data_IF_306434369435
#
_entry.id   IF_306434369435
#
_cell.length_a   1.000
_cell.length_b   1.000
_cell.length_c   1.000
_cell.angle_alpha   90.00
_cell.angle_beta   90.00
_cell.angle_gamma   90.00
#
_symmetry.space_group_name_H-M   'P 1'
#
loop_
_entity.id
_entity.type
_entity.pdbx_description
1 polymer ?
#
# COMPACT_ATOMS: atom_id res chain seq x y z
N UNK A 1 25.71 3.33 -49.35
CA UNK A 1 24.94 3.05 -48.66
C UNK A 1 25.38 2.67 -47.14
N UNK A 2 24.61 3.27 -46.57
CA UNK A 2 24.91 2.64 -45.13
C UNK A 2 23.61 3.16 -43.73
N UNK A 3 22.47 2.12 -43.79
CA UNK A 3 21.26 1.62 -43.29
C UNK A 3 21.39 1.12 -42.62
N UNK A 4 21.53 1.64 -41.20
CA UNK A 4 22.09 1.11 -39.78
C UNK A 4 20.20 0.32 -39.65
N UNK A 5 20.64 -1.05 -39.64
CA UNK A 5 18.79 -1.38 -39.29
C UNK A 5 18.75 -1.45 -37.75
N UNK A 6 18.64 -0.91 -36.49
CA UNK A 6 18.57 -0.43 -35.58
C UNK A 6 17.68 0.92 -34.96
N UNK A 7 17.66 1.76 -35.82
CA UNK A 7 16.64 3.17 -35.44
C UNK A 7 15.20 2.34 -34.89
N UNK A 8 15.37 2.06 -33.80
CA UNK A 8 14.06 1.62 -33.12
C UNK A 8 13.43 3.24 -32.94
N UNK A 9 12.81 3.44 -33.33
CA UNK A 9 11.65 4.76 -32.91
C UNK A 9 10.71 4.45 -31.88
N UNK A 10 10.90 5.09 -30.82
CA UNK A 10 10.92 5.23 -29.02
C UNK A 10 9.35 5.62 -29.61
N UNK A 11 9.44 6.23 -30.41
CA UNK A 11 8.08 7.40 -30.59
C UNK A 11 7.05 6.66 -31.43
N UNK A 12 6.84 5.74 -32.08
CA UNK A 12 6.20 4.75 -33.26
C UNK A 12 5.11 4.25 -32.39
N UNK A 13 4.84 3.98 -31.40
CA UNK A 13 3.90 3.77 -30.79
C UNK A 13 3.85 4.87 -29.05
N UNK A 14 3.15 5.86 -29.22
CA UNK A 14 2.82 6.65 -28.06
C UNK A 14 1.51 5.56 -27.75
N UNK A 15 0.94 5.46 -26.17
CA UNK A 15 0.31 4.86 -25.89
C UNK A 15 -0.97 5.66 -26.22
N UNK A 16 -2.03 5.35 -27.28
CA UNK A 16 -2.91 5.83 -27.37
C UNK A 16 -3.57 5.53 -26.18
N UNK A 17 -5.00 6.50 -25.93
CA UNK A 17 -5.83 5.98 -24.89
C UNK A 17 -6.52 4.37 -25.43
N UNK A 18 -6.38 3.01 -24.68
CA UNK A 18 -6.22 2.27 -24.96
C UNK A 18 -7.85 1.89 -24.36
N UNK A 19 -8.42 1.33 -25.14
CA UNK A 19 -9.79 0.58 -24.93
C UNK A 19 -9.38 0.05 -23.62
N UNK A 20 -9.68 0.43 -22.68
CA UNK A 20 -9.80 -0.05 -21.79
C UNK A 20 -11.10 -0.34 -21.41
N UNK A 21 -11.12 -1.53 -21.42
CA UNK A 21 -12.38 -2.43 -21.14
C UNK A 21 -12.07 -1.71 -19.31
N UNK A 22 -13.09 -1.02 -19.06
CA UNK A 22 -13.45 -0.28 -18.15
C UNK A 22 -14.56 -1.70 -17.24
N UNK A 23 -13.56 -2.59 -17.21
CA UNK A 23 -13.70 -3.13 -15.55
C UNK A 23 -13.22 -2.96 -14.19
N UNK A 24 -14.80 -2.53 -13.76
CA UNK A 24 -14.71 -1.58 -12.78
C UNK A 24 -13.88 -1.91 -11.70
N UNK A 25 -12.56 -1.21 -11.84
CA UNK A 25 -11.65 -1.22 -11.12
C UNK A 25 -12.44 0.01 -10.52
N UNK A 26 -13.26 -0.43 -9.05
CA UNK A 26 -13.95 0.55 -8.23
C UNK A 26 -12.49 1.39 -7.85
N UNK A 27 -12.22 2.59 -8.92
CA UNK A 27 -11.47 3.43 -7.99
C UNK A 27 -11.56 4.27 -6.88
N UNK A 28 -12.39 3.91 -5.78
CA UNK A 28 -12.74 4.59 -4.63
C UNK A 28 -11.26 4.64 -3.53
N UNK A 29 -11.44 5.75 -3.15
CA UNK A 29 -10.31 6.18 -1.98
C UNK A 29 -10.66 5.59 -0.87
N UNK A 30 -10.13 4.48 -0.04
CA UNK A 30 -10.14 4.48 1.37
C UNK A 30 -9.24 5.13 2.19
N UNK A 31 -10.42 5.49 3.43
CA UNK A 31 -9.69 6.37 4.41
C UNK A 31 -9.52 5.49 5.81
N UNK A 32 -8.13 5.19 5.89
CA UNK A 32 -8.47 4.61 7.76
C UNK A 32 -8.52 5.91 8.87
N UNK A 33 -9.48 5.94 9.67
CA UNK A 33 -9.49 6.17 10.62
C UNK A 33 -9.63 5.59 12.24
N UNK A 34 -9.00 6.28 13.10
CA UNK A 34 -8.55 5.68 14.57
C UNK A 34 -8.16 7.21 15.61
N UNK A 35 -8.57 6.55 16.79
CA UNK A 35 -8.43 7.78 17.29
C UNK A 35 -7.20 7.42 18.18
N UNK A 36 -6.63 6.53 17.61
CA UNK A 36 -5.09 6.06 18.29
C UNK A 36 -3.78 6.58 17.29
N UNK A 37 -2.69 6.92 16.89
CA UNK A 37 -1.79 7.56 16.38
C UNK A 37 -1.80 5.90 15.53
N UNK A 38 -1.95 5.79 13.96
CA UNK A 38 -1.70 4.92 13.39
C UNK A 38 0.00 4.51 12.93
N UNK A 39 -0.04 3.09 13.06
CA UNK A 39 1.30 2.49 12.57
C UNK A 39 1.93 3.22 11.89
N UNK A 40 3.51 3.05 11.14
CA UNK A 40 3.88 3.37 9.95
C UNK A 40 3.51 2.52 9.07
N UNK A 41 3.62 2.87 7.56
CA UNK A 41 2.77 2.05 6.70
C UNK A 41 4.29 1.95 5.59
N UNK A 42 4.51 1.04 4.82
CA UNK A 42 5.49 1.09 3.97
C UNK A 42 5.40 0.09 2.94
N UNK A 43 5.36 1.29 1.60
CA UNK A 43 5.02 1.03 0.59
C UNK A 43 6.35 -0.11 0.28
N UNK A 44 6.21 -1.67 -0.12
CA UNK A 44 7.50 -2.64 0.19
C UNK A 44 7.36 -3.45 -1.45
N UNK A 45 8.01 -4.27 -2.28
CA UNK A 45 8.01 -4.95 -3.16
C UNK A 45 8.77 -6.21 -2.16
N UNK A 46 7.92 -7.36 -1.48
CA UNK A 46 8.46 -8.81 -1.52
C UNK A 46 8.89 -9.52 -2.20
N UNK A 47 8.15 -9.34 -3.34
CA UNK A 47 8.32 -10.49 -4.71
C UNK A 47 8.59 -9.65 -6.14
N UNK A 48 9.14 -10.09 -7.13
CA UNK A 48 9.24 -9.30 -8.05
C UNK A 48 7.81 -9.44 -9.09
N UNK A 49 7.15 -10.60 -8.51
CA UNK A 49 5.85 -10.84 -9.24
C UNK A 49 4.27 -10.45 -8.93
N UNK A 50 4.38 -9.96 -7.55
CA UNK A 50 3.32 -8.51 -7.13
C UNK A 50 3.76 -7.50 -6.96
N UNK A 51 4.30 -7.16 -7.17
CA UNK A 51 4.52 -4.98 -7.12
C UNK A 51 4.70 -4.89 -5.97
N UNK A 52 4.81 -3.60 -5.55
CA UNK A 52 4.96 -3.04 -4.44
C UNK A 52 3.55 -3.39 -3.02
N UNK A 53 3.51 -2.81 -2.38
CA UNK A 53 1.87 -3.22 -1.47
C UNK A 53 2.81 -2.61 -0.26
N UNK A 54 1.67 -2.31 0.22
CA UNK A 54 1.38 -1.62 2.03
C UNK A 54 1.50 -2.53 3.38
N UNK A 55 2.90 -2.43 3.92
CA UNK A 55 3.05 -3.53 4.65
C UNK A 55 3.21 -2.81 6.38
N UNK A 56 3.12 -3.36 6.57
CA UNK A 56 3.08 -3.25 8.87
C UNK A 56 4.17 -3.94 9.31
N UNK A 57 5.14 -3.27 9.81
CA UNK A 57 6.47 -4.18 10.60
C UNK A 57 5.18 -5.01 11.66
N UNK A 58 5.55 -6.36 11.78
CA UNK A 58 5.13 -7.35 12.65
C UNK A 58 5.06 -7.00 13.77
N UNK A 59 6.46 -6.75 14.21
CA UNK A 59 7.06 -6.03 15.72
C UNK A 59 5.53 -5.16 16.62
N UNK A 60 5.63 -4.35 15.68
CA UNK A 60 4.82 -3.36 15.88
C UNK A 60 3.23 -3.41 16.33
N UNK A 61 2.82 -4.15 14.98
CA UNK A 61 1.22 -5.07 15.55
C UNK A 61 1.11 -5.76 16.77
N UNK A 62 2.22 -6.83 16.67
CA UNK A 62 2.31 -7.39 18.15
C UNK A 62 2.11 -6.40 19.46
N UNK A 63 3.22 -5.51 19.80
CA UNK A 63 3.57 -4.73 20.46
C UNK A 63 2.12 -4.01 20.47
N UNK A 64 1.34 -3.29 19.60
CA UNK A 64 -0.26 -2.53 19.95
C UNK A 64 -1.26 -3.79 20.51
N UNK A 65 -1.46 -5.20 19.60
CA UNK A 65 -1.96 -5.89 20.25
C UNK A 65 -1.82 -6.34 21.42
N UNK A 66 -0.28 -6.62 22.10
CA UNK A 66 0.06 -7.19 23.12
C UNK A 66 -0.29 -8.83 22.80
N UNK A 67 0.55 -9.06 21.57
CA UNK A 67 0.46 -10.34 21.37
C UNK A 67 1.78 -10.95 20.89
N UNK A 68 2.22 -12.35 20.91
CA UNK A 68 2.94 -12.93 20.60
C UNK A 68 2.94 -13.29 19.29
N UNK A 69 4.42 -12.99 18.38
CA UNK A 69 3.93 -14.10 16.62
C UNK A 69 3.44 -14.94 17.21
N UNK A 70 3.48 -16.06 17.70
CA UNK A 70 3.16 -17.67 17.75
C UNK A 70 1.55 -17.03 17.79
N UNK A 71 0.97 -16.92 18.85
CA UNK A 71 -0.27 -16.61 18.94
C UNK A 71 -0.95 -15.57 18.07
N UNK A 72 -0.34 -14.41 17.09
CA UNK A 72 -0.83 -14.14 16.11
C UNK A 72 -1.13 -15.07 15.03
N UNK A 73 -0.19 -15.40 14.68
CA UNK A 73 0.02 -16.78 13.52
C UNK A 73 -0.89 -17.08 13.90
N UNK A 74 -1.01 -18.02 14.76
CA UNK A 74 -2.02 -18.96 15.08
C UNK A 74 -3.86 -18.80 14.83
N UNK A 75 -3.82 -17.70 15.21
CA UNK A 75 -5.41 -16.80 15.22
C UNK A 75 -5.46 -16.32 14.31
N UNK A 76 -4.58 -15.43 13.23
CA UNK A 76 -4.80 -15.00 11.67
C UNK A 76 -3.73 -15.75 11.13
N UNK A 77 -4.02 -16.93 10.86
CA UNK A 77 -3.22 -17.75 9.39
C UNK A 77 -2.89 -17.68 7.98
N UNK A 78 -4.62 -16.51 8.31
CA UNK A 78 -4.75 -16.12 6.76
C UNK A 78 -4.19 -14.68 6.07
N UNK A 79 -3.61 -13.77 6.94
CA UNK A 79 -3.22 -12.68 7.17
C UNK A 79 -2.27 -13.39 6.00
N UNK A 80 -1.09 -12.32 5.39
CA UNK A 80 -0.23 -12.43 4.83
C UNK A 80 0.94 -12.21 5.42
N UNK A 81 1.84 -13.08 5.82
CA UNK A 81 3.27 -12.22 6.54
C UNK A 81 4.24 -13.06 5.73
N UNK A 82 4.71 -11.81 5.13
CA UNK A 82 6.17 -11.95 4.31
C UNK A 82 7.74 -11.81 5.28
N UNK A 83 8.78 -12.60 4.98
CA UNK A 83 9.75 -12.29 5.54
C UNK A 83 10.88 -11.24 4.46
N UNK A 84 11.54 -10.31 5.16
CA UNK A 84 12.77 -9.72 4.17
C UNK A 84 13.63 -9.17 4.61
N UNK A 85 15.36 -9.14 4.04
CA UNK A 85 15.91 -8.58 5.27
C UNK A 85 16.34 -7.34 5.43
N UNK A 86 16.54 -7.23 6.45
CA UNK A 86 16.50 -5.40 7.38
C UNK A 86 17.06 -4.24 6.02
N UNK A 87 18.38 -5.00 5.22
CA UNK A 87 18.88 -4.07 4.47
C UNK A 87 18.09 -3.45 3.37
N UNK A 88 17.23 -4.76 2.67
CA UNK A 88 16.35 -4.40 1.76
C UNK A 88 15.14 -3.62 2.10
N UNK A 89 14.54 -3.61 3.16
CA UNK A 89 13.46 -3.35 3.61
C UNK A 89 13.84 -1.65 3.84
N UNK A 90 15.27 -1.39 4.51
CA UNK A 90 15.63 -0.12 4.83
C UNK A 90 16.06 0.58 3.22
N UNK A 91 16.78 0.28 1.93
CA UNK A 91 16.60 0.43 0.98
C UNK A 91 15.31 0.81 0.03
N UNK A 92 14.30 -0.02 0.35
CA UNK A 92 13.07 0.17 -0.29
C UNK A 92 12.73 1.68 0.25
N UNK A 93 12.38 1.45 1.52
CA UNK A 93 12.04 2.15 2.63
C UNK A 93 12.51 3.82 2.35
N UNK A 94 14.03 4.11 2.21
CA UNK A 94 14.35 5.09 2.34
C UNK A 94 14.50 5.79 0.83
N UNK A 95 13.75 5.28 -0.41
CA UNK A 95 13.52 5.87 -1.52
C UNK A 95 11.80 6.49 -1.60
N UNK A 96 11.24 6.22 -0.27
CA UNK A 96 10.01 6.79 -0.35
C UNK A 96 9.55 8.36 -0.07
N UNK A 97 9.61 9.38 -0.76
CA UNK A 97 8.97 10.37 -0.65
C UNK A 97 8.72 10.91 0.71
N UNK A 98 7.47 10.22 1.04
CA UNK A 98 7.21 10.47 2.29
C UNK A 98 8.12 10.48 3.78
N UNK A 99 8.91 9.19 3.99
CA UNK A 99 10.38 9.37 4.93
C UNK A 99 11.10 10.56 4.42
N UNK A 100 10.93 11.78 5.22
CA UNK A 100 11.62 13.03 4.58
C UNK A 100 12.55 13.29 5.98
N UNK A 101 12.40 12.85 6.97
CA UNK A 101 13.20 12.73 8.29
C UNK A 101 13.78 11.31 8.32
N UNK A 102 15.45 11.22 8.53
CA UNK A 102 16.25 10.21 9.03
C UNK A 102 15.92 9.78 10.37
N UNK A 103 15.37 9.97 10.81
CA UNK A 103 14.95 9.50 12.76
C UNK A 103 13.85 8.42 12.43
N UNK A 104 13.32 8.59 11.40
CA UNK A 104 11.85 7.22 10.71
C UNK A 104 12.35 5.74 10.58
N UNK A 105 13.89 6.29 10.27
CA UNK A 105 14.32 4.73 9.62
C UNK A 105 15.59 4.63 10.31
N UNK A 106 15.95 5.55 11.26
CA UNK A 106 17.54 5.87 12.43
C UNK A 106 17.27 4.14 12.90
N UNK A 107 16.02 3.06 13.38
CA UNK A 107 16.29 2.23 13.73
C UNK A 107 16.72 0.66 13.13
N UNK A 108 16.82 1.32 11.61
CA UNK A 108 17.21 0.09 10.76
C UNK A 108 18.74 0.13 9.93
N UNK A 109 18.97 -1.11 9.75
CA UNK A 109 20.72 -0.77 9.40
C UNK A 109 20.85 -1.05 8.09
N UNK A 110 21.39 -0.45 7.38
CA UNK A 110 21.42 -0.41 5.65
C UNK A 110 22.04 -1.47 5.57
N UNK A 111 23.26 -2.26 6.28
CA UNK A 111 23.88 -3.78 6.31
C UNK A 111 23.60 -4.79 7.08
N UNK A 112 22.32 -4.53 7.79
CA UNK A 112 21.89 -5.50 8.81
C UNK A 112 22.04 -6.55 7.84
N UNK A 113 21.94 -8.30 8.18
CA UNK A 113 21.76 -9.25 7.87
C UNK A 113 20.59 -9.92 8.68
N UNK A 114 19.61 -9.46 9.72
CA UNK A 114 18.74 -9.39 10.23
C UNK A 114 17.32 -9.99 9.54
N UNK A 115 16.39 -10.19 9.95
CA UNK A 115 15.00 -10.58 8.95
C UNK A 115 13.74 -9.55 9.82
N UNK A 116 13.42 -9.32 8.78
CA UNK A 116 12.17 -8.27 9.03
C UNK A 116 10.92 -9.12 8.94
N UNK A 117 9.92 -9.44 9.68
CA UNK A 117 8.23 -9.67 9.18
C UNK A 117 7.40 -8.95 9.25
N UNK A 118 7.13 -8.82 7.88
CA UNK A 118 5.87 -7.96 7.21
C UNK A 118 4.82 -8.23 7.51
N UNK A 119 3.74 -7.90 7.88
CA UNK A 119 2.05 -8.17 7.63
C UNK A 119 1.47 -7.09 6.40
N UNK A 120 1.05 -7.60 5.62
CA UNK A 120 0.34 -6.65 4.68
C UNK A 120 -0.86 -6.07 5.14
N UNK A 121 -1.22 -4.70 4.81
CA UNK A 121 -2.50 -3.93 5.21
C UNK A 121 -4.01 -4.73 4.49
N UNK A 122 -4.57 -4.78 5.34
CA UNK A 122 -6.28 -5.27 4.85
C UNK A 122 -7.28 -4.62 6.08
N UNK A 123 -8.35 -4.33 5.62
CA UNK A 123 -9.41 -4.17 6.43
C UNK A 123 -9.58 -4.87 7.71
N UNK A 124 -9.04 -6.07 7.45
CA UNK A 124 -9.18 -6.59 9.00
C UNK A 124 -8.01 -6.45 9.98
N UNK A 125 -7.21 -6.39 9.66
CA UNK A 125 -5.86 -5.77 10.46
C UNK A 125 -6.04 -4.37 10.86
N UNK A 126 -6.68 -3.52 9.95
CA UNK A 126 -6.92 -2.20 10.38
C UNK A 126 -8.20 -2.01 11.65
N UNK A 127 -8.97 -3.06 11.74
CA UNK A 127 -10.07 -3.23 12.46
C UNK A 127 -9.85 -3.81 13.73
N UNK A 128 -8.81 -4.69 13.78
CA UNK A 128 -8.15 -5.05 15.04
C UNK A 128 -7.18 -4.38 15.46
N UNK A 129 -6.61 -3.64 14.99
CA UNK A 129 -5.50 -2.31 15.18
C UNK A 129 -6.72 -1.04 15.93
N UNK A 130 -7.55 -1.35 15.60
CA UNK A 130 -9.27 -0.33 16.44
C UNK A 130 -9.10 1.02 15.44
N UNK A 131 -9.25 0.54 14.25
CA UNK A 131 -9.57 1.55 12.98
C UNK A 131 -10.67 1.11 12.53
N UNK A 132 -10.92 2.05 11.23
CA UNK A 132 -12.36 1.56 10.62
C UNK A 132 -11.86 2.70 9.35
N UNK A 133 -12.10 1.32 8.69
CA UNK A 133 -11.82 1.70 6.63
C UNK A 133 -13.46 2.46 6.13
N UNK A 134 -13.62 3.42 5.61
CA UNK A 134 -14.53 4.02 4.88
C UNK A 134 -13.78 4.29 3.65
N UNK A 135 -14.62 3.46 2.42
CA UNK A 135 -14.64 3.94 0.89
C UNK A 135 -15.46 4.74 0.95
N UNK A 136 -14.98 6.16 -0.01
CA UNK A 136 -15.67 6.56 -1.05
C UNK A 136 -15.62 6.55 -2.25
N UNK A 137 -17.12 6.38 -2.75
CA UNK A 137 -16.90 6.23 -4.01
C UNK A 137 -17.07 7.19 -5.02
N UNK A 138 -16.72 7.15 -6.12
CA UNK A 138 -16.62 8.07 -7.34
C UNK A 138 -17.72 8.79 -7.56
N UNK A 139 -18.73 8.25 -7.27
CA UNK A 139 -20.30 8.57 -7.48
C UNK A 139 -20.75 9.18 -6.19
N UNK A 140 -20.16 9.35 -5.34
CA UNK A 140 -20.80 10.37 -4.16
C UNK A 140 -21.66 11.55 -4.74
N UNK A 141 -22.64 11.52 -5.04
CA UNK A 141 -23.75 13.02 -5.12
C UNK A 141 -24.05 13.33 -3.99
N UNK A 142 -23.22 14.55 -3.39
CA UNK A 142 -24.14 15.51 -2.40
C UNK A 142 -25.77 15.52 -2.06
N UNK A 143 -25.89 15.11 -1.15
CA UNK A 143 -27.39 15.07 -0.97
C UNK A 143 -28.18 16.33 -1.10
N UNK A 144 -27.25 17.63 -1.02
CA UNK A 144 -27.82 18.90 -2.21
C UNK A 144 -27.84 19.08 -3.39
N UNK A 145 -27.60 17.86 -4.00
CA UNK A 145 -27.86 17.68 -5.13
C UNK A 145 -29.16 17.52 -5.82
N UNK A 146 -29.51 16.28 -4.93
CA UNK A 146 -31.31 15.71 -5.06
C UNK A 146 -32.05 16.39 -4.69
N UNK A 147 -31.88 17.67 -3.93
CA UNK A 147 -32.75 18.87 -3.75
C UNK A 147 -32.93 19.83 -4.75
N UNK A 148 -31.82 20.05 -5.53
CA UNK A 148 -32.12 20.49 -6.35
C UNK A 148 -32.69 20.00 -8.16
N UNK A 149 -32.52 18.88 -8.20
CA UNK A 149 -33.33 18.13 -9.03
C UNK A 149 -34.92 18.01 -9.25
N UNK A 150 -35.07 17.60 -7.66
CA UNK A 150 -36.69 17.64 -7.50
C UNK A 150 -37.37 19.01 -7.19
N UNK A 151 -36.56 19.90 -7.24
CA UNK A 151 -37.37 21.62 -7.28
C UNK A 151 -37.42 22.17 -9.40
N UNK A 152 -36.78 21.26 -9.83
CA UNK A 152 -37.20 21.61 -11.39
C UNK A 152 -37.63 20.92 -12.20
N UNK A 153 -38.44 19.97 -11.51
CA UNK A 153 -39.69 19.38 -12.01
C UNK A 153 -41.23 19.34 -11.58
#
# INVERSE_FOLDING_TARGET
SGEDPAAYDILANPPGPGEEEEEDTRQGFEFEFSDRPLLPCYNIQVSLSQGPRNWLLLSDVLKRLRMSSRAFRAAFAHLEVATIAEAEFYKQASLSQLFSCPDELAAFLPDSKELLDLVETCSELAALLGSSLECLDSRWEPKVARAKAKARS
#
